data_IF_131789304056
#
_entry.id   IF_131789304056
#
_cell.length_a   1.000
_cell.length_b   1.000
_cell.length_c   1.000
_cell.angle_alpha   90.00
_cell.angle_beta   90.00
_cell.angle_gamma   90.00
#
_symmetry.space_group_name_H-M   'P 1'
#
loop_
_entity.id
_entity.type
_entity.pdbx_description
1 polymer ?
#
# COMPACT_ATOMS: atom_id res chain seq x y z
N UNK A 1 -42.64 26.91 37.58
CA UNK A 1 -43.07 27.44 36.96
C UNK A 1 -42.13 27.26 35.67
N UNK A 2 -41.29 26.14 36.01
CA UNK A 2 -40.92 25.73 34.86
C UNK A 2 -41.16 24.28 33.83
N UNK A 3 -42.20 23.71 34.16
CA UNK A 3 -43.14 22.82 33.41
C UNK A 3 -43.85 23.26 32.54
N UNK A 4 -44.25 24.09 31.90
CA UNK A 4 -44.31 25.13 30.61
C UNK A 4 -43.90 24.92 29.57
N UNK A 5 -42.02 25.01 29.39
CA UNK A 5 -41.72 25.56 29.08
C UNK A 5 -41.12 23.98 27.99
N UNK A 6 -41.27 22.77 28.90
CA UNK A 6 -41.02 21.38 28.28
C UNK A 6 -42.43 20.76 27.57
N UNK A 7 -43.32 21.25 27.98
CA UNK A 7 -44.46 20.89 26.70
C UNK A 7 -44.55 21.48 25.67
N UNK A 8 -44.40 22.85 25.52
CA UNK A 8 -43.97 23.76 23.95
C UNK A 8 -43.18 23.29 23.55
N UNK A 9 -42.04 22.58 23.91
CA UNK A 9 -40.86 22.78 23.33
C UNK A 9 -41.09 21.05 22.70
N UNK A 10 -41.87 19.86 23.62
CA UNK A 10 -42.02 18.70 23.26
C UNK A 10 -43.08 18.90 22.03
N UNK A 11 -44.19 20.03 22.09
CA UNK A 11 -45.67 20.15 20.82
C UNK A 11 -44.58 20.87 19.18
N UNK A 12 -43.38 21.55 19.92
CA UNK A 12 -42.45 22.02 18.88
C UNK A 12 -41.97 21.04 18.02
N UNK A 13 -41.33 20.09 18.56
CA UNK A 13 -41.04 18.53 17.86
C UNK A 13 -42.14 17.79 17.52
N UNK A 14 -43.21 18.00 17.57
CA UNK A 14 -44.29 17.26 17.41
C UNK A 14 -45.31 17.59 16.89
N UNK A 15 -45.20 18.37 15.97
CA UNK A 15 -45.82 19.07 14.42
C UNK A 15 -46.27 17.69 13.91
N UNK A 16 -47.41 17.47 13.36
CA UNK A 16 -48.45 16.78 12.71
C UNK A 16 -47.73 16.80 11.45
N UNK A 17 -46.14 16.61 10.90
CA UNK A 17 -45.63 16.39 9.73
C UNK A 17 -46.20 14.88 8.82
N UNK A 18 -46.42 15.11 7.85
CA UNK A 18 -46.49 14.00 7.73
C UNK A 18 -46.03 12.91 7.26
N UNK A 19 -45.49 11.77 6.89
CA UNK A 19 -44.56 11.15 7.37
C UNK A 19 -44.18 11.20 5.64
N UNK A 20 -42.73 11.87 5.55
CA UNK A 20 -41.97 12.21 4.36
C UNK A 20 -41.86 10.98 3.77
N UNK A 21 -42.10 10.29 2.37
CA UNK A 21 -41.45 9.39 2.27
C UNK A 21 -40.30 9.61 1.64
N UNK A 22 -38.79 9.29 2.05
CA UNK A 22 -37.70 9.39 0.87
C UNK A 22 -37.43 7.89 0.39
N UNK A 23 -36.90 8.24 -1.09
CA UNK A 23 -36.64 7.00 -1.58
C UNK A 23 -34.72 7.40 -2.30
N UNK A 24 -34.13 6.70 -2.07
CA UNK A 24 -32.71 6.88 -2.48
C UNK A 24 -32.24 5.93 -3.07
N UNK A 25 -31.95 6.10 -5.03
CA UNK A 25 -31.91 5.16 -5.74
C UNK A 25 -29.78 5.40 -5.77
N UNK A 26 -29.66 4.23 -5.94
CA UNK A 26 -27.82 4.80 -6.25
C UNK A 26 -27.78 3.25 -7.82
N UNK A 27 -27.63 3.84 -9.05
CA UNK A 27 -26.94 3.05 -10.26
C UNK A 27 -25.79 2.86 -10.04
N UNK A 28 -24.79 1.40 -9.95
CA UNK A 28 -23.86 1.41 -10.73
C UNK A 28 -23.85 0.39 -11.66
N UNK A 29 -22.60 1.17 -12.65
CA UNK A 29 -22.45 0.37 -13.77
C UNK A 29 -20.94 -0.27 -13.91
N UNK A 30 -21.00 -1.69 -14.35
CA UNK A 30 -19.38 -1.72 -14.47
C UNK A 30 -19.23 -2.97 -15.80
N UNK A 31 -18.52 -2.16 -16.45
CA UNK A 31 -18.10 -3.10 -17.95
C UNK A 31 -16.71 -3.28 -17.82
N UNK A 32 -16.71 -4.96 -18.63
CA UNK A 32 -15.11 -5.08 -18.22
C UNK A 32 -15.23 -6.12 -19.76
N UNK A 33 -14.18 -5.96 -20.31
CA UNK A 33 -13.92 -6.63 -21.87
C UNK A 33 -12.40 -7.14 -21.54
N UNK A 34 -12.21 -8.32 -21.82
CA UNK A 34 -10.90 -8.83 -21.90
C UNK A 34 -10.97 -9.79 -23.17
N UNK A 35 -9.63 -9.81 -24.35
CA UNK A 35 -9.23 -10.49 -25.10
C UNK A 35 -8.31 -10.68 -24.68
N UNK A 36 -7.86 -12.36 -24.98
CA UNK A 36 -6.37 -12.99 -24.94
C UNK A 36 -6.23 -13.92 -25.98
N UNK A 37 -5.02 -14.19 -26.46
CA UNK A 37 -4.72 -14.88 -26.91
C UNK A 37 -3.03 -15.90 -26.80
N UNK A 38 -3.26 -16.84 -26.53
CA UNK A 38 -2.41 -17.97 -25.76
C UNK A 38 -1.77 -18.66 -27.10
N UNK A 39 -0.57 -18.97 -27.07
CA UNK A 39 0.61 -19.88 -28.02
C UNK A 39 1.35 -20.63 -26.68
N UNK A 40 1.29 -22.43 -26.98
CA UNK A 40 2.11 -23.15 -26.57
C UNK A 40 2.55 -24.12 -27.21
N UNK A 41 4.17 -24.20 -27.51
CA UNK A 41 4.07 -25.35 -27.93
C UNK A 41 5.38 -25.89 -27.39
N UNK A 42 6.17 -27.41 -27.89
CA UNK A 42 7.03 -27.94 -27.60
C UNK A 42 7.99 -28.65 -28.22
N UNK A 43 9.21 -28.29 -28.37
CA UNK A 43 10.31 -28.61 -29.21
C UNK A 43 11.17 -29.66 -29.38
N UNK A 44 11.09 -30.61 -28.98
CA UNK A 44 12.41 -31.61 -28.07
C UNK A 44 12.45 -31.07 -27.13
N UNK A 45 13.69 -30.55 -26.89
CA UNK A 45 14.38 -30.11 -25.44
C UNK A 45 13.65 -28.81 -24.78
N UNK A 46 12.75 -28.01 -25.70
CA UNK A 46 12.60 -26.40 -25.80
C UNK A 46 11.13 -26.52 -25.32
N UNK A 47 10.78 -25.54 -24.44
CA UNK A 47 9.18 -25.59 -24.48
C UNK A 47 8.91 -24.12 -24.32
N UNK A 48 8.69 -23.62 -25.14
CA UNK A 48 7.60 -22.19 -25.08
C UNK A 48 6.44 -21.82 -25.05
N UNK A 49 5.45 -20.81 -24.28
CA UNK A 49 4.60 -20.18 -24.04
C UNK A 49 4.53 -18.79 -24.38
N UNK A 50 3.58 -18.38 -24.99
CA UNK A 50 2.94 -16.52 -25.06
C UNK A 50 1.91 -16.74 -24.68
N UNK A 51 1.71 -15.62 -24.65
CA UNK A 51 0.67 -14.35 -23.85
C UNK A 51 0.45 -13.20 -24.16
N UNK A 52 -1.12 -12.93 -24.79
CA UNK A 52 -1.16 -11.52 -25.02
C UNK A 52 -2.29 -11.30 -24.59
N UNK A 53 -2.91 -10.45 -23.61
CA UNK A 53 -3.85 -9.93 -23.48
C UNK A 53 -4.32 -8.24 -23.24
N UNK A 54 -5.73 -8.40 -24.01
CA UNK A 54 -5.91 -6.28 -24.03
C UNK A 54 -6.85 -6.78 -22.72
N UNK A 55 -7.12 -5.84 -21.80
CA UNK A 55 -8.15 -5.51 -20.85
C UNK A 55 -8.57 -4.02 -20.79
N UNK A 56 -10.40 -3.53 -21.22
CA UNK A 56 -10.73 -2.53 -20.44
C UNK A 56 -11.34 -2.47 -19.59
N UNK A 57 -12.08 -1.78 -18.49
CA UNK A 57 -12.84 -1.62 -17.34
C UNK A 57 -13.12 -0.11 -17.72
N UNK A 58 -14.60 -0.17 -17.56
CA UNK A 58 -15.43 0.95 -16.91
C UNK A 58 -16.17 0.99 -15.87
N UNK A 59 -16.28 1.59 -14.98
CA UNK A 59 -17.04 1.49 -13.58
C UNK A 59 -17.30 3.04 -13.21
N UNK A 60 -18.40 3.34 -13.14
CA UNK A 60 -19.11 4.47 -12.94
C UNK A 60 -20.57 4.12 -11.71
N UNK A 61 -20.04 4.82 -10.82
CA UNK A 61 -21.34 5.07 -9.86
C UNK A 61 -22.33 6.74 -10.15
N UNK A 62 -23.41 6.50 -9.81
CA UNK A 62 -24.06 7.49 -10.60
C UNK A 62 -23.99 9.04 -10.52
N UNK A 63 -23.03 9.13 -8.71
CA UNK A 63 -22.57 10.31 -8.00
C UNK A 63 -21.23 10.82 -8.56
N UNK A 64 -20.65 9.81 -8.94
CA UNK A 64 -18.86 10.00 -9.22
C UNK A 64 -18.57 9.89 -10.82
N UNK A 65 -17.63 10.88 -11.01
CA UNK A 65 -17.04 10.37 -12.32
C UNK A 65 -16.44 9.55 -12.68
N UNK A 66 -16.40 8.38 -13.62
CA UNK A 66 -16.17 7.20 -14.22
C UNK A 66 -14.96 6.77 -13.98
N UNK A 67 -14.28 5.61 -13.38
CA UNK A 67 -12.71 5.07 -13.45
C UNK A 67 -12.88 4.33 -14.52
N UNK A 68 -12.11 4.41 -15.32
CA UNK A 68 -11.83 3.69 -16.79
C UNK A 68 -9.95 3.37 -16.66
N UNK A 69 -9.94 2.02 -16.75
CA UNK A 69 -8.94 1.49 -16.85
C UNK A 69 -8.28 0.96 -18.14
N UNK A 70 -7.41 0.60 -18.67
CA UNK A 70 -7.03 -0.07 -20.14
C UNK A 70 -5.55 -0.70 -19.51
N UNK A 71 -5.42 -1.99 -20.33
CA UNK A 71 -4.28 -2.40 -20.55
C UNK A 71 -3.60 -3.70 -21.67
N UNK A 72 -2.54 -3.52 -22.15
CA UNK A 72 -2.13 -4.20 -22.76
C UNK A 72 -0.43 -5.07 -22.28
N UNK A 73 -0.99 -7.00 -21.99
CA UNK A 73 -0.17 -7.62 -21.13
C UNK A 73 0.54 -8.55 -21.93
N UNK A 74 1.57 -8.96 -22.05
CA UNK A 74 2.22 -9.73 -22.75
C UNK A 74 2.99 -10.57 -22.09
N UNK A 75 3.19 -11.66 -21.65
CA UNK A 75 4.25 -12.96 -20.88
C UNK A 75 4.91 -13.93 -22.25
N UNK A 76 5.84 -14.44 -21.71
CA UNK A 76 6.36 -15.21 -22.43
C UNK A 76 7.14 -15.86 -21.51
N UNK A 77 7.60 -17.22 -21.83
CA UNK A 77 8.15 -18.36 -20.82
C UNK A 77 8.57 -18.95 -22.04
N UNK A 78 10.07 -19.47 -21.62
CA UNK A 78 11.29 -20.35 -22.01
C UNK A 78 11.50 -21.30 -21.49
N UNK A 79 11.71 -22.77 -21.60
CA UNK A 79 11.82 -24.03 -20.86
C UNK A 79 12.67 -24.46 -21.61
N UNK A 80 14.14 -25.00 -21.08
CA UNK A 80 14.94 -25.62 -21.75
C UNK A 80 15.09 -27.42 -21.07
N UNK A 81 15.09 -28.42 -21.76
CA UNK A 81 14.77 -29.18 -20.86
C UNK A 81 14.63 -29.59 -19.33
N UNK A 82 13.80 -28.53 -18.95
CA UNK A 82 13.07 -28.38 -17.91
C UNK A 82 14.32 -28.14 -16.84
N UNK A 83 15.24 -28.06 -17.30
CA UNK A 83 16.14 -27.66 -16.41
C UNK A 83 16.52 -25.54 -16.50
N UNK A 84 16.45 -25.06 -17.28
CA UNK A 84 16.55 -23.74 -17.60
C UNK A 84 15.27 -23.00 -17.60
N UNK A 85 15.23 -22.47 -16.53
CA UNK A 85 13.77 -21.37 -17.13
C UNK A 85 13.66 -20.05 -17.05
N UNK A 86 12.83 -19.67 -17.90
CA UNK A 86 12.95 -17.78 -18.46
C UNK A 86 11.12 -17.79 -18.54
N UNK A 87 11.35 -16.72 -17.82
CA UNK A 87 10.11 -15.50 -18.10
C UNK A 87 10.04 -14.36 -18.47
N UNK A 88 9.72 -13.47 -19.30
CA UNK A 88 9.32 -12.47 -19.44
C UNK A 88 7.72 -11.91 -19.04
N UNK A 89 7.37 -10.95 -18.48
CA UNK A 89 6.22 -10.14 -18.66
C UNK A 89 6.33 -8.51 -19.07
N UNK A 90 5.36 -7.84 -19.49
CA UNK A 90 5.44 -6.72 -19.80
C UNK A 90 4.23 -6.21 -19.91
N UNK A 91 3.57 -5.72 -19.29
CA UNK A 91 2.53 -4.48 -18.73
C UNK A 91 2.53 -3.69 -18.89
N UNK A 92 1.27 -2.74 -19.81
CA UNK A 92 1.51 -1.39 -20.55
C UNK A 92 0.07 -0.70 -20.53
N UNK A 93 0.19 -0.84 -18.80
CA UNK A 93 -1.03 -0.20 -18.50
C UNK A 93 -1.35 1.46 -18.52
N UNK A 94 -2.73 1.87 -18.45
CA UNK A 94 -3.41 3.42 -18.68
C UNK A 94 -4.69 3.15 -17.28
N UNK A 95 -4.04 4.59 -17.15
CA UNK A 95 -5.24 5.24 -15.96
C UNK A 95 -5.26 6.32 -16.22
N UNK A 96 -6.98 6.94 -16.21
CA UNK A 96 -7.63 8.43 -15.95
C UNK A 96 -6.60 8.97 -14.78
N UNK A 97 -5.94 8.57 -13.67
CA UNK A 97 -6.07 9.21 -12.44
C UNK A 97 -5.03 10.21 -12.88
N UNK A 98 -4.55 10.28 -14.20
CA UNK A 98 -3.07 10.67 -14.67
C UNK A 98 -3.79 11.90 -16.35
N UNK A 99 -3.01 13.20 -16.18
CA UNK A 99 -3.12 13.85 -17.27
C UNK A 99 -2.85 13.17 -18.79
N UNK A 100 -3.64 13.30 -19.73
CA UNK A 100 -3.25 12.82 -21.02
C UNK A 100 -1.63 13.27 -21.21
N UNK A 101 -1.21 12.18 -21.90
CA UNK A 101 0.44 12.13 -22.33
C UNK A 101 1.30 10.91 -20.74
N UNK A 102 0.55 11.48 -19.76
CA UNK A 102 1.04 10.46 -18.38
C UNK A 102 0.18 9.61 -17.88
N UNK A 103 -0.70 8.99 -18.66
CA UNK A 103 -2.25 8.06 -18.03
C UNK A 103 -1.45 6.30 -18.30
N UNK A 104 -0.18 6.37 -19.20
CA UNK A 104 0.01 5.24 -19.82
C UNK A 104 1.56 4.94 -18.95
N UNK A 105 1.53 3.82 -18.48
CA UNK A 105 2.94 3.28 -17.54
C UNK A 105 3.42 1.90 -18.11
N UNK A 106 4.70 1.75 -18.54
CA UNK A 106 5.24 0.58 -18.72
C UNK A 106 6.00 -0.25 -17.47
N UNK A 107 5.79 -1.39 -17.07
CA UNK A 107 5.82 -2.47 -16.07
C UNK A 107 6.19 -3.87 -16.57
N UNK A 108 7.59 -4.04 -16.54
CA UNK A 108 8.51 -5.13 -17.57
C UNK A 108 8.61 -6.16 -16.06
N UNK A 109 8.82 -7.28 -16.32
CA UNK A 109 9.29 -8.24 -15.20
C UNK A 109 9.99 -9.26 -15.62
N UNK A 110 11.23 -10.10 -15.11
CA UNK A 110 12.17 -10.80 -15.80
C UNK A 110 12.37 -11.71 -14.56
N UNK A 111 12.50 -13.13 -14.84
CA UNK A 111 12.29 -14.15 -13.96
C UNK A 111 13.36 -15.23 -14.71
N UNK A 112 14.32 -16.03 -13.86
CA UNK A 112 15.16 -16.85 -14.28
C UNK A 112 14.79 -17.92 -12.82
N UNK A 113 14.87 -19.16 -13.36
CA UNK A 113 14.79 -20.34 -12.88
C UNK A 113 16.02 -21.82 -13.24
N UNK A 114 16.80 -22.01 -12.12
CA UNK A 114 17.73 -23.22 -12.23
C UNK A 114 17.41 -24.50 -11.81
N UNK A 115 16.79 -25.43 -12.24
CA UNK A 115 16.48 -26.78 -11.57
C UNK A 115 17.75 -27.45 -11.52
N UNK A 116 18.27 -27.78 -10.26
CA UNK A 116 19.84 -27.92 -10.64
C UNK A 116 19.46 -29.30 -10.53
N UNK A 117 18.94 -30.47 -9.58
CA UNK A 117 18.53 -31.54 -9.42
C UNK A 117 18.24 -32.23 -11.00
N UNK A 118 17.98 -31.46 -11.86
CA UNK A 118 17.83 -31.68 -13.92
C UNK A 118 19.21 -32.10 -13.85
N UNK A 119 20.54 -31.37 -13.47
CA UNK A 119 21.45 -31.42 -14.44
C UNK A 119 22.37 -33.17 -13.90
N UNK A 120 22.89 -33.51 -14.88
CA UNK A 120 23.50 -34.79 -15.38
C UNK A 120 24.55 -35.21 -13.76
N UNK A 121 25.09 -33.58 -13.47
CA UNK A 121 25.98 -34.33 -12.23
C UNK A 121 25.29 -34.11 -10.83
N UNK A 122 24.32 -34.60 -10.84
CA UNK A 122 23.34 -34.53 -9.58
C UNK A 122 22.46 -35.47 -9.94
N UNK A 123 22.62 -36.69 -10.72
CA UNK A 123 21.86 -38.10 -10.94
C UNK A 123 22.27 -38.69 -9.67
N UNK A 124 23.82 -38.72 -9.16
CA UNK A 124 23.44 -39.30 -8.09
C UNK A 124 23.34 -39.07 -7.01
N UNK A 125 22.17 -37.94 -6.73
CA UNK A 125 22.09 -37.35 -5.37
C UNK A 125 19.96 -37.24 -5.06
N UNK A 126 19.73 -38.01 -6.43
CA UNK A 126 18.22 -38.00 -6.52
C UNK A 126 17.51 -38.56 -5.48
N UNK A 127 18.39 -39.55 -4.62
CA UNK A 127 18.01 -40.32 -3.87
C UNK A 127 17.91 -39.94 -2.58
N UNK A 128 18.12 -38.71 -1.86
CA UNK A 128 17.99 -38.00 -0.71
C UNK A 128 17.74 -36.30 -1.33
N UNK A 129 17.97 -35.77 -2.52
CA UNK A 129 17.83 -34.18 -2.88
C UNK A 129 16.86 -34.50 -4.45
N UNK A 130 15.83 -34.27 -4.12
CA UNK A 130 14.99 -34.88 -5.48
C UNK A 130 14.39 -33.57 -6.48
N UNK A 131 14.49 -32.46 -5.56
CA UNK A 131 14.17 -31.01 -5.74
C UNK A 131 15.38 -29.93 -5.40
N UNK A 132 16.29 -29.22 -6.05
CA UNK A 132 16.89 -28.27 -5.77
C UNK A 132 16.76 -27.32 -6.66
N UNK A 133 16.05 -26.48 -6.74
CA UNK A 133 16.03 -25.17 -7.85
C UNK A 133 16.09 -23.53 -7.13
N UNK A 134 16.98 -22.93 -8.11
CA UNK A 134 17.09 -21.88 -7.73
C UNK A 134 16.59 -20.59 -8.51
N UNK A 135 16.31 -19.49 -8.34
CA UNK A 135 15.02 -18.64 -8.53
C UNK A 135 15.55 -17.21 -8.90
N UNK A 136 15.90 -16.46 -9.61
CA UNK A 136 16.12 -15.07 -9.42
C UNK A 136 14.63 -14.08 -10.30
N UNK A 137 14.23 -13.18 -9.66
CA UNK A 137 13.16 -12.40 -10.59
C UNK A 137 13.82 -10.48 -9.89
N UNK A 138 13.29 -10.05 -11.28
CA UNK A 138 12.78 -8.63 -11.03
C UNK A 138 11.82 -8.01 -11.90
N UNK A 139 11.20 -7.11 -11.20
CA UNK A 139 10.25 -6.44 -11.73
C UNK A 139 9.36 -5.03 -11.47
N UNK A 140 8.57 -4.45 -12.34
CA UNK A 140 8.14 -3.30 -11.60
C UNK A 140 7.09 -3.44 -11.63
N UNK A 141 6.50 -2.51 -10.74
CA UNK A 141 5.00 -2.48 -10.76
C UNK A 141 4.61 -1.19 -10.03
N UNK A 142 3.29 -0.70 -11.19
CA UNK A 142 2.78 0.70 -11.09
C UNK A 142 1.64 0.52 -10.41
N UNK A 143 1.66 2.03 -9.37
CA UNK A 143 0.34 1.91 -8.39
C UNK A 143 -0.01 3.69 -9.27
N UNK A 144 -1.31 3.32 -9.10
CA UNK A 144 -2.03 4.92 -9.52
C UNK A 144 -3.00 5.46 -8.78
N UNK A 145 -3.05 5.00 -7.27
CA UNK A 145 -3.77 4.96 -6.29
C UNK A 145 -3.33 5.69 -5.08
N UNK A 146 -4.14 7.01 -4.90
CA UNK A 146 -3.84 7.75 -3.95
C UNK A 146 -4.60 8.21 -2.81
N UNK A 147 -5.16 7.81 -1.50
CA UNK A 147 -6.03 7.89 -0.53
C UNK A 147 -5.45 8.92 0.88
N UNK A 148 -6.11 9.60 1.06
CA UNK A 148 -6.31 10.89 2.02
C UNK A 148 -7.17 10.18 3.07
N UNK A 149 -7.28 9.52 4.60
CA UNK A 149 -8.22 9.24 5.27
C UNK A 149 -9.06 8.48 5.01
N UNK A 150 -8.36 7.30 3.84
CA UNK A 150 -8.98 6.29 3.57
C UNK A 150 -10.15 6.39 2.42
N UNK A 151 -10.32 7.74 1.90
CA UNK A 151 -10.65 8.35 0.46
C UNK A 151 -10.17 8.24 -0.30
N UNK A 152 -9.83 7.78 -1.82
CA UNK A 152 -9.57 7.57 -2.93
C UNK A 152 -9.86 9.36 -3.71
N UNK A 153 -8.34 9.51 -4.11
CA UNK A 153 -8.20 10.87 -4.27
C UNK A 153 -8.06 10.64 -6.03
N UNK A 154 -8.34 11.41 -6.59
CA UNK A 154 -8.40 11.24 -8.28
C UNK A 154 -7.98 12.59 -8.98
N UNK A 155 -7.88 12.62 -10.55
CA UNK A 155 -7.33 13.78 -11.14
C UNK A 155 -6.57 14.59 -10.24
N UNK A 156 -5.65 14.41 -9.30
CA UNK A 156 -4.78 15.43 -9.58
C UNK A 156 -4.65 16.39 -9.93
N UNK A 157 -4.62 16.35 -11.21
CA UNK A 157 -4.30 17.40 -12.20
C UNK A 157 -5.26 18.58 -12.15
N UNK A 158 -6.97 18.18 -11.92
CA UNK A 158 -7.62 19.50 -11.81
C UNK A 158 -7.59 20.20 -11.08
N UNK A 159 -7.76 21.13 -11.00
CA UNK A 159 -8.11 22.48 -10.17
C UNK A 159 -9.85 22.06 -9.69
N UNK A 160 -9.52 21.96 -8.04
CA UNK A 160 -10.82 21.76 -7.22
C UNK A 160 -11.35 23.45 -6.78
N UNK A 161 -12.60 23.63 -6.92
CA UNK A 161 -13.65 24.20 -6.32
C UNK A 161 -14.50 23.84 -5.86
N UNK A 162 -14.68 24.29 -3.93
CA UNK A 162 -15.69 24.04 -3.36
C UNK A 162 -16.61 25.49 -2.90
N UNK A 163 -18.10 24.69 -3.03
CA UNK A 163 -18.52 25.93 -2.75
C UNK A 163 -18.31 26.09 -1.06
N UNK A 164 -18.84 27.64 -0.71
CA UNK A 164 -18.37 28.32 0.68
C UNK A 164 -20.03 28.18 1.30
N UNK A 165 -20.61 27.94 1.99
CA UNK A 165 -21.55 27.65 2.53
C UNK A 165 -21.83 29.49 2.78
N UNK A 166 -22.82 29.57 3.84
CA UNK A 166 -23.29 31.14 4.50
C UNK A 166 -22.66 31.88 4.85
N UNK A 167 -21.82 32.41 4.29
CA UNK A 167 -19.99 32.32 5.14
C UNK A 167 -19.88 34.09 4.33
N UNK A 168 -20.41 34.95 3.34
CA UNK A 168 -20.40 35.97 3.21
C UNK A 168 -22.12 36.73 3.93
N UNK A 169 -22.17 38.03 4.20
CA UNK A 169 -23.45 38.53 4.94
C UNK A 169 -23.10 39.83 3.79
N UNK A 170 -24.46 39.70 2.58
CA UNK A 170 -24.96 41.07 2.23
C UNK A 170 -26.19 41.85 3.07
N UNK A 171 -25.85 42.65 3.59
CA UNK A 171 -27.18 43.51 4.64
C UNK A 171 -27.57 42.17 5.49
N UNK A 172 -28.50 41.54 5.21
CA UNK A 172 -28.90 40.97 6.11
C UNK A 172 -28.95 39.04 5.39
N UNK A 173 -28.77 39.27 4.27
CA UNK A 173 -29.07 37.91 3.67
C UNK A 173 -27.58 37.18 3.36
N UNK A 174 -27.12 35.74 3.68
CA UNK A 174 -26.41 35.44 3.70
C UNK A 174 -26.45 34.61 2.32
N UNK A 175 -25.04 34.48 1.62
CA UNK A 175 -24.56 34.33 0.58
C UNK A 175 -23.65 33.56 0.55
N UNK A 176 -23.67 32.22 -0.41
CA UNK A 176 -23.10 31.17 -0.37
C UNK A 176 -22.03 31.90 -1.35
N UNK A 177 -20.29 31.60 -1.41
CA UNK A 177 -19.47 31.90 -2.27
C UNK A 177 -18.88 30.74 -2.90
N UNK A 178 -17.98 30.79 -4.07
CA UNK A 178 -17.37 29.79 -4.50
C UNK A 178 -15.58 30.37 -4.40
N UNK A 179 -14.72 28.89 -3.73
CA UNK A 179 -13.14 29.27 -3.43
C UNK A 179 -12.36 27.96 -4.67
N UNK A 180 -11.10 28.42 -4.61
CA UNK A 180 -10.35 27.25 -4.86
C UNK A 180 -10.02 27.01 -3.84
N UNK A 181 -10.05 25.11 -3.93
CA UNK A 181 -9.70 24.31 -3.23
C UNK A 181 -8.61 23.67 -2.64
N UNK A 182 -7.72 23.62 -4.28
CA UNK A 182 -6.62 22.79 -4.86
C UNK A 182 -6.16 23.42 -6.02
N UNK A 183 -5.04 23.36 -5.84
CA UNK A 183 -4.23 23.58 -6.81
C UNK A 183 -4.02 22.38 -7.75
N UNK A 184 -4.07 22.25 -8.96
CA UNK A 184 -3.85 21.27 -9.90
C UNK A 184 -2.05 21.01 -9.70
N UNK A 185 -2.19 19.60 -9.89
CA UNK A 185 -0.52 19.37 -10.11
C UNK A 185 -0.37 18.29 -11.41
N UNK A 186 0.08 19.08 -12.50
CA UNK A 186 0.61 18.72 -13.85
C UNK A 186 1.47 17.61 -14.06
N UNK A 187 2.05 17.38 -12.97
CA UNK A 187 3.50 16.20 -12.95
C UNK A 187 3.23 14.92 -12.17
N UNK A 188 1.89 15.07 -12.03
CA UNK A 188 1.29 13.51 -11.30
C UNK A 188 1.97 12.43 -12.11
N UNK A 189 2.19 11.33 -11.95
CA UNK A 189 2.68 10.12 -12.68
C UNK A 189 2.74 8.86 -11.81
N UNK A 190 2.59 7.92 -12.18
CA UNK A 190 2.71 6.26 -11.47
C UNK A 190 3.72 5.85 -10.45
N UNK A 191 3.50 5.93 -9.27
CA UNK A 191 4.26 5.18 -8.57
C UNK A 191 5.06 3.85 -9.12
N UNK A 192 5.93 3.84 -8.71
CA UNK A 192 7.19 2.48 -9.19
C UNK A 192 7.60 1.80 -8.23
N UNK A 193 7.13 1.01 -7.64
CA UNK A 193 8.17 -0.41 -6.94
C UNK A 193 9.06 -1.10 -7.74
N UNK A 194 10.07 -0.75 -7.67
CA UNK A 194 11.08 -2.03 -8.24
C UNK A 194 11.30 -3.40 -7.15
N UNK A 195 10.72 -4.15 -7.51
CA UNK A 195 11.06 -5.74 -6.78
C UNK A 195 12.08 -6.60 -7.59
N UNK A 196 12.85 -7.02 -6.45
CA UNK A 196 13.98 -8.39 -6.86
C UNK A 196 13.86 -9.26 -5.35
N UNK A 197 13.89 -10.41 -6.12
CA UNK A 197 13.85 -11.86 -5.47
C UNK A 197 14.22 -12.70 -5.77
N UNK A 198 15.45 -13.25 -4.88
CA UNK A 198 16.05 -14.66 -4.84
C UNK A 198 15.68 -15.34 -4.01
N UNK A 199 14.74 -16.74 -4.65
CA UNK A 199 14.78 -18.04 -4.15
C UNK A 199 15.30 -18.95 -4.41
N UNK A 200 15.33 -19.78 -3.28
CA UNK A 200 15.64 -21.73 -3.37
C UNK A 200 14.43 -22.38 -2.99
N UNK A 201 14.36 -23.10 -3.89
CA UNK A 201 13.24 -24.16 -3.38
C UNK A 201 14.38 -25.64 -3.06
N UNK A 202 13.90 -26.35 -1.91
CA UNK A 202 14.25 -27.88 -2.06
C UNK A 202 13.56 -29.20 -1.78
N UNK A 203 13.65 -30.12 -1.93
CA UNK A 203 12.95 -31.37 -1.65
C UNK A 203 13.55 -32.35 -1.05
N UNK A 204 13.70 -32.53 -0.26
CA UNK A 204 14.25 -34.01 0.10
C UNK A 204 13.97 -34.97 0.34
N UNK A 205 14.80 -36.32 0.54
CA UNK A 205 13.77 -37.98 0.84
C UNK A 205 12.31 -38.07 0.47
N UNK A 206 12.00 -37.68 -0.73
CA UNK A 206 11.18 -37.88 -1.60
C UNK A 206 9.92 -36.98 -1.28
N UNK A 207 10.52 -36.17 -0.57
CA UNK A 207 9.26 -34.97 -0.03
C UNK A 207 9.03 -35.24 1.06
N UNK A 208 9.91 -35.99 2.02
CA UNK A 208 9.85 -36.31 3.73
C UNK A 208 9.96 -34.60 4.05
N UNK A 209 11.21 -34.19 3.37
CA UNK A 209 11.12 -32.42 3.87
C UNK A 209 11.13 -31.65 2.49
N UNK A 210 10.38 -30.62 2.68
CA UNK A 210 10.49 -29.90 1.56
C UNK A 210 10.49 -28.10 2.05
N UNK A 211 10.99 -27.78 1.30
CA UNK A 211 10.77 -26.00 2.00
C UNK A 211 11.53 -24.97 0.84
N UNK A 212 11.26 -23.55 1.26
CA UNK A 212 11.08 -22.50 0.47
C UNK A 212 11.71 -21.72 1.27
N UNK A 213 13.01 -20.91 0.44
CA UNK A 213 13.83 -20.06 1.24
C UNK A 213 13.72 -18.43 0.02
N UNK A 214 13.20 -17.37 0.36
CA UNK A 214 13.09 -16.25 -0.34
C UNK A 214 13.77 -15.01 0.49
N UNK A 215 14.61 -14.46 -0.58
CA UNK A 215 14.89 -13.33 -0.12
C UNK A 215 14.52 -11.72 -1.06
N UNK A 216 13.64 -10.82 -0.36
CA UNK A 216 13.39 -9.78 -1.38
C UNK A 216 13.82 -8.61 -0.64
N UNK A 217 13.39 -7.74 -1.66
CA UNK A 217 14.40 -6.58 -1.89
C UNK A 217 13.04 -5.67 -3.01
N UNK A 218 12.45 -4.56 -2.12
CA UNK A 218 11.88 -3.70 -3.24
C UNK A 218 12.13 -2.50 -2.66
N UNK A 219 12.23 -1.25 -3.66
CA UNK A 219 12.59 0.04 -3.71
C UNK A 219 11.44 0.82 -4.36
N UNK A 220 10.64 1.71 -3.73
CA UNK A 220 9.65 2.25 -4.32
C UNK A 220 9.65 3.79 -4.27
N UNK A 221 9.47 4.38 -5.65
CA UNK A 221 9.83 5.38 -5.92
C UNK A 221 8.36 6.52 -6.40
N UNK A 222 8.42 7.24 -6.81
CA UNK A 222 7.59 8.54 -7.19
C UNK A 222 6.44 8.29 -6.13
N UNK A 223 6.45 7.89 -4.88
CA UNK A 223 5.12 7.72 -4.15
C UNK A 223 4.38 9.00 -4.27
N UNK A 224 3.43 9.11 -4.39
CA UNK A 224 2.05 10.12 -4.75
C UNK A 224 1.66 10.55 -2.90
N UNK A 225 2.21 12.02 -2.22
CA UNK A 225 2.18 12.10 -0.57
C UNK A 225 1.97 13.99 -1.07
N UNK A 226 1.38 14.09 0.04
CA UNK A 226 0.76 15.65 0.28
C UNK A 226 2.19 16.49 0.49
N UNK A 227 2.11 17.86 0.32
CA UNK A 227 3.25 18.64 0.65
C UNK A 227 3.03 19.22 2.11
N UNK A 228 4.09 18.47 2.89
CA UNK A 228 3.53 19.08 4.39
C UNK A 228 4.71 20.39 4.50
N UNK A 229 5.60 20.75 3.72
CA UNK A 229 6.65 21.94 3.59
C UNK A 229 5.98 23.43 3.18
N UNK A 230 4.75 23.20 2.63
CA UNK A 230 4.44 24.39 2.04
C UNK A 230 3.99 25.38 3.27
N UNK A 231 4.09 26.79 2.89
CA UNK A 231 3.89 27.52 3.60
C UNK A 231 2.17 28.21 3.67
N UNK A 232 1.43 28.49 4.95
CA UNK A 232 0.40 28.46 5.20
C UNK A 232 -0.13 29.64 4.75
N UNK A 233 0.67 30.88 4.04
CA UNK A 233 -0.04 32.00 3.86
C UNK A 233 -0.19 31.64 2.44
N UNK A 234 0.06 30.80 1.62
CA UNK A 234 -0.26 30.29 0.35
C UNK A 234 -2.18 30.31 0.74
N UNK A 235 -2.66 29.80 1.56
CA UNK A 235 -4.15 30.11 1.28
C UNK A 235 -4.96 28.56 0.62
N UNK A 236 -4.65 27.84 -0.21
CA UNK A 236 -5.28 27.36 -1.41
C UNK A 236 -4.44 25.77 -1.07
N UNK A 237 -4.63 24.59 -0.92
CA UNK A 237 -4.15 22.97 -0.73
C UNK A 237 -3.60 22.92 -2.07
N UNK A 238 -2.54 22.10 -1.72
CA UNK A 238 -1.91 21.67 -3.16
C UNK A 238 -2.27 20.77 -3.52
N UNK A 239 -2.45 19.68 -4.83
CA UNK A 239 -2.75 18.73 -4.90
C UNK A 239 -1.70 17.35 -4.39
N UNK A 240 -1.54 16.48 -4.26
CA UNK A 240 -0.39 15.92 -4.05
C UNK A 240 0.74 15.44 -5.37
N UNK A 241 1.82 15.24 -5.03
CA UNK A 241 2.60 15.01 -5.53
C UNK A 241 3.69 13.74 -5.32
N UNK A 242 4.47 13.25 -6.59
CA UNK A 242 5.59 12.23 -6.30
C UNK A 242 6.85 12.60 -5.72
N UNK A 243 6.41 12.76 -4.31
CA UNK A 243 7.82 12.73 -3.59
C UNK A 243 8.25 11.50 -2.74
N UNK A 244 7.69 10.50 -2.69
CA UNK A 244 7.90 9.73 -1.34
C UNK A 244 8.80 8.84 -1.96
N UNK A 245 10.03 7.79 -1.25
CA UNK A 245 10.29 7.08 -1.37
C UNK A 245 10.47 5.83 -0.46
N UNK A 246 10.27 4.84 -0.37
CA UNK A 246 10.69 3.60 0.56
C UNK A 246 11.46 2.74 0.06
N UNK A 247 12.10 2.06 0.89
CA UNK A 247 12.81 0.50 1.08
C UNK A 247 11.92 -0.35 1.56
N UNK A 248 12.19 -1.93 1.37
CA UNK A 248 11.66 -2.73 2.30
C UNK A 248 12.30 -4.03 1.80
N UNK A 249 12.78 -4.77 3.09
CA UNK A 249 13.18 -5.72 2.59
C UNK A 249 13.45 -6.80 3.82
N UNK A 250 14.05 -8.25 3.34
CA UNK A 250 13.58 -9.15 4.03
C UNK A 250 13.71 -10.73 3.71
N UNK A 251 13.27 -11.48 4.42
CA UNK A 251 13.10 -12.93 3.74
C UNK A 251 12.30 -13.67 4.16
N UNK A 252 11.56 -14.49 3.72
CA UNK A 252 10.32 -15.55 4.67
C UNK A 252 11.14 -17.29 3.81
N UNK A 253 11.15 -18.07 5.01
CA UNK A 253 11.42 -19.33 5.52
C UNK A 253 9.81 -19.98 5.41
N UNK A 254 9.81 -21.06 4.54
CA UNK A 254 8.95 -22.01 4.64
C UNK A 254 9.52 -23.53 4.28
N UNK A 255 9.06 -24.52 5.59
CA UNK A 255 9.68 -25.54 5.67
C UNK A 255 7.98 -26.84 6.36
N UNK A 256 8.03 -27.99 5.42
CA UNK A 256 7.55 -28.50 5.19
C UNK A 256 7.71 -30.03 5.39
N UNK A 257 7.25 -30.70 6.73
CA UNK A 257 7.84 -32.07 6.75
C UNK A 257 6.18 -33.18 6.57
N UNK A 258 6.24 -33.88 5.66
CA UNK A 258 4.78 -34.90 5.12
C UNK A 258 5.75 -36.32 5.37
N UNK A 259 5.05 -37.21 6.48
CA UNK A 259 5.18 -38.31 6.43
C UNK A 259 4.33 -39.36 6.66
N UNK A 260 4.35 -40.16 6.64
CA UNK A 260 3.34 -41.28 7.03
C UNK A 260 3.27 -42.57 7.86
N UNK A 261 2.72 -42.85 8.87
CA UNK A 261 2.83 -44.00 9.55
C UNK A 261 2.14 -44.94 10.02
N UNK A 262 2.73 -46.68 9.17
CA UNK A 262 1.92 -47.54 9.14
C UNK A 262 0.85 -47.27 7.45
N UNK A 263 -0.21 -47.80 7.54
CA UNK A 263 -1.08 -47.66 6.08
C UNK A 263 -2.30 -46.53 5.98
N UNK A 264 -2.63 -46.31 7.62
CA UNK A 264 -4.03 -44.97 7.39
C UNK A 264 -3.07 -44.00 8.06
N UNK A 265 -2.43 -43.29 8.74
CA UNK A 265 -1.88 -42.59 9.47
C UNK A 265 -0.90 -41.46 8.55
N UNK A 266 -1.41 -40.97 8.12
CA UNK A 266 -0.85 -39.46 7.04
C UNK A 266 -0.45 -38.22 8.13
N UNK A 267 0.74 -37.37 7.90
CA UNK A 267 0.50 -36.40 9.16
C UNK A 267 1.34 -35.23 7.99
N UNK A 268 1.31 -33.92 8.24
CA UNK A 268 2.19 -32.89 7.96
C UNK A 268 2.29 -31.98 8.71
N UNK A 269 3.08 -31.08 9.20
CA UNK A 269 4.00 -30.44 9.78
C UNK A 269 4.45 -28.92 8.98
N UNK A 270 4.08 -27.67 9.10
CA UNK A 270 4.63 -26.71 8.21
C UNK A 270 5.23 -25.63 9.42
N UNK A 271 6.03 -25.23 9.20
CA UNK A 271 6.41 -23.85 9.74
C UNK A 271 6.74 -22.82 8.77
N UNK A 272 6.25 -21.59 8.68
CA UNK A 272 6.50 -20.46 8.07
C UNK A 272 7.09 -19.44 9.32
N UNK A 273 7.97 -18.51 8.81
CA UNK A 273 8.65 -17.68 9.07
C UNK A 273 8.94 -16.15 8.29
N UNK A 274 8.40 -15.73 8.26
CA UNK A 274 9.00 -14.44 7.86
C UNK A 274 9.80 -13.32 8.54
N UNK A 275 10.68 -12.32 7.62
CA UNK A 275 10.81 -11.20 8.63
C UNK A 275 11.28 -9.87 7.59
N UNK A 276 9.94 -8.96 7.94
CA UNK A 276 10.47 -7.61 6.51
C UNK A 276 11.23 -6.54 7.47
N UNK A 277 11.55 -5.52 6.93
CA UNK A 277 12.31 -3.91 7.60
C UNK A 277 12.09 -3.17 6.64
N UNK A 278 11.15 -2.15 6.67
CA UNK A 278 10.87 -1.39 5.87
C UNK A 278 11.56 0.22 6.30
N UNK A 279 11.99 1.03 5.42
CA UNK A 279 12.25 2.43 5.89
C UNK A 279 12.26 3.57 4.97
N UNK A 280 11.41 4.66 5.57
CA UNK A 280 11.31 5.94 4.08
C UNK A 280 12.88 6.51 3.99
N UNK A 281 12.84 6.53 2.84
CA UNK A 281 13.82 7.06 2.02
C UNK A 281 13.93 8.85 1.76
N UNK A 282 12.47 9.37 1.59
CA UNK A 282 12.21 10.28 1.48
C UNK A 282 11.21 10.74 1.63
N UNK A 283 10.84 11.82 2.12
CA UNK A 283 9.26 12.32 2.17
C UNK A 283 9.74 14.14 1.77
N UNK A 284 8.36 14.58 2.05
CA UNK A 284 8.33 15.88 1.96
C UNK A 284 7.94 16.67 3.72
N UNK A 285 9.08 16.50 4.27
CA UNK A 285 9.43 16.79 5.57
C UNK A 285 9.58 18.20 6.13
N UNK A 286 8.66 18.82 7.15
CA UNK A 286 9.51 20.30 7.33
C UNK A 286 10.96 20.02 7.93
N UNK A 287 12.02 21.18 8.11
CA UNK A 287 12.93 21.16 8.69
C UNK A 287 12.94 21.14 10.58
N UNK A 288 12.66 19.58 10.60
CA UNK A 288 12.90 19.40 12.01
C UNK A 288 14.04 19.79 12.83
N UNK A 289 13.83 21.03 14.05
CA UNK A 289 14.91 20.99 14.21
C UNK A 289 15.34 19.73 15.41
N UNK A 290 15.04 18.89 15.85
CA UNK A 290 15.86 17.47 16.52
C UNK A 290 15.07 16.32 15.43
N UNK A 291 16.65 15.72 15.25
CA UNK A 291 16.45 14.27 14.89
C UNK A 291 15.61 13.30 14.81
N UNK A 292 15.81 13.49 16.12
CA UNK A 292 14.48 11.79 16.44
C UNK A 292 13.08 12.27 16.25
N UNK A 293 12.72 13.52 15.49
CA UNK A 293 11.50 13.73 15.20
C UNK A 293 10.80 13.30 13.97
N UNK A 294 11.70 13.15 13.08
CA UNK A 294 12.55 12.67 11.77
C UNK A 294 11.51 11.56 11.41
N UNK A 295 10.98 11.37 10.70
CA UNK A 295 10.13 10.17 9.63
C UNK A 295 11.30 9.52 8.87
N UNK A 296 12.58 10.60 7.99
CA UNK A 296 12.76 9.93 6.84
C UNK A 296 13.99 8.96 8.10
N UNK A 297 14.59 7.74 7.28
CA UNK A 297 15.45 6.93 8.10
C UNK A 297 14.68 6.00 8.98
N UNK A 298 13.20 6.15 9.19
CA UNK A 298 12.57 5.35 10.28
C UNK A 298 11.62 4.40 9.28
N UNK A 299 11.00 3.18 9.94
CA UNK A 299 10.10 2.45 9.47
C UNK A 299 8.53 3.48 8.96
N UNK A 300 7.90 2.93 8.24
CA UNK A 300 6.67 3.36 7.83
C UNK A 300 5.31 2.99 9.56
N UNK A 301 5.05 4.25 9.44
CA UNK A 301 4.40 3.80 10.74
C UNK A 301 4.91 3.98 12.32
N UNK A 302 5.90 4.05 12.35
CA UNK A 302 6.73 4.04 13.69
C UNK A 302 6.19 5.19 14.61
N UNK A 303 5.98 4.32 15.55
CA UNK A 303 5.75 5.04 16.81
C UNK A 303 6.59 6.33 17.20
N UNK A 304 6.35 7.76 17.64
CA UNK A 304 7.01 8.50 18.32
C UNK A 304 6.68 8.93 19.63
N UNK A 305 7.43 8.78 20.46
CA UNK A 305 6.55 8.94 22.13
C UNK A 305 7.64 9.39 23.07
N UNK A 306 7.34 9.60 24.40
CA UNK A 306 7.78 9.85 24.86
C UNK A 306 8.27 8.59 25.97
N UNK A 307 9.68 8.81 25.99
CA UNK A 307 10.09 7.26 27.32
C UNK A 307 9.75 7.18 28.95
N UNK A 308 8.96 6.88 29.05
CA UNK A 308 8.58 6.36 30.46
C UNK A 308 9.82 6.07 31.47
N UNK A 309 10.06 6.54 32.15
CA UNK A 309 11.03 6.18 33.37
C UNK A 309 10.40 5.76 34.41
N UNK A 310 8.76 5.62 34.49
CA UNK A 310 8.09 5.33 36.22
C UNK A 310 7.56 6.57 36.43
N UNK A 311 6.91 6.48 37.31
CA UNK A 311 6.18 7.31 38.35
C UNK A 311 7.15 8.36 38.79
N UNK A 312 6.98 9.28 39.15
CA UNK A 312 7.10 10.38 39.65
C UNK A 312 6.84 9.42 41.48
N UNK A 313 8.23 9.58 42.43
CA UNK A 313 8.13 9.45 43.98
C UNK A 313 7.90 10.51 44.53
N UNK A 314 8.01 10.41 46.09
CA UNK A 314 8.22 11.75 46.74
C UNK A 314 9.87 12.43 46.83
N UNK A 315 10.48 11.08 46.82
CA UNK A 315 11.70 11.12 46.86
C UNK A 315 12.57 11.93 45.60
N UNK A 316 11.56 11.82 44.22
CA UNK A 316 12.10 12.90 43.26
C UNK A 316 11.76 14.15 43.31
N UNK A 317 10.58 14.59 43.84
CA UNK A 317 10.00 15.71 44.02
C UNK A 317 10.62 16.42 45.69
N UNK A 318 11.38 15.98 46.87
CA UNK A 318 12.10 16.34 47.70
C UNK A 318 14.05 16.13 47.17
N UNK A 319 14.06 15.70 46.14
CA UNK A 319 15.38 15.45 45.99
C UNK A 319 15.71 16.88 44.59
N UNK A 320 14.75 17.69 44.24
CA UNK A 320 14.81 18.51 43.26
C UNK A 320 15.36 18.07 41.86
N UNK A 321 15.48 17.17 41.91
CA UNK A 321 16.10 16.43 40.47
C UNK A 321 15.04 16.16 39.32
N UNK A 322 13.81 16.91 39.80
CA UNK A 322 12.71 16.73 38.34
C UNK A 322 12.92 17.56 37.52
N UNK A 323 13.13 17.05 36.23
CA UNK A 323 13.01 18.60 34.91
C UNK A 323 11.57 19.34 35.00
N UNK A 324 11.55 20.58 34.67
CA UNK A 324 10.65 21.86 34.52
C UNK A 324 9.75 20.81 33.74
N UNK A 325 8.60 20.34 33.93
CA UNK A 325 7.30 19.83 33.08
C UNK A 325 7.28 20.51 31.70
N UNK A 326 7.12 21.13 30.41
CA UNK A 326 6.18 21.52 29.55
C UNK A 326 5.40 20.94 28.65
N UNK A 327 5.04 19.81 29.89
CA UNK A 327 3.68 18.94 28.98
C UNK A 327 2.57 18.90 30.32
N UNK A 328 2.62 19.98 31.18
CA UNK A 328 1.52 20.16 32.16
C UNK A 328 2.58 21.51 33.36
N UNK A 329 1.63 22.09 34.30
CA UNK A 329 1.81 23.18 35.11
C UNK A 329 2.09 21.94 36.53
N UNK A 330 1.15 21.56 36.31
CA UNK A 330 1.61 20.77 37.96
C UNK A 330 1.60 19.17 37.59
N UNK A 331 2.85 18.83 38.31
CA UNK A 331 3.73 17.63 38.29
C UNK A 331 3.28 17.04 39.59
N UNK A 332 2.68 15.88 40.10
CA UNK A 332 1.95 15.39 41.20
C UNK A 332 3.01 13.90 41.55
N UNK A 333 2.75 13.43 42.69
CA UNK A 333 3.25 12.09 43.52
C UNK A 333 2.16 11.16 42.21
N UNK A 334 2.80 10.03 41.54
CA UNK A 334 2.35 8.92 40.80
C UNK A 334 1.46 9.47 38.92
N UNK A 335 2.22 10.79 38.83
CA UNK A 335 2.86 11.31 37.41
C UNK A 335 3.37 10.38 36.81
N UNK A 336 3.36 10.59 35.36
CA UNK A 336 4.57 10.14 34.49
C UNK A 336 5.60 10.52 34.93
N UNK A 337 6.73 10.22 34.60
CA UNK A 337 8.14 10.48 34.49
C UNK A 337 9.10 10.48 33.14
N UNK A 338 9.31 11.21 32.72
CA UNK A 338 9.75 11.21 31.16
C UNK A 338 11.00 11.50 30.76
N UNK A 339 12.16 10.73 30.21
CA UNK A 339 13.28 10.96 29.75
C UNK A 339 13.06 12.50 29.12
N UNK A 340 14.16 12.94 29.54
CA UNK A 340 14.89 14.57 28.47
C UNK A 340 15.87 13.64 27.61
N UNK A 341 15.93 13.83 26.74
CA UNK A 341 16.51 13.28 25.25
C UNK A 341 17.17 14.44 24.38
#
# INVERSE_FOLDING_TARGET
RDNYNSIDAYNKFNTDTELAYGSSFTSIYKLYMEAQVNYARKFGKHDVTGMMLYMQNDYRNKAELAERYQGIVGRVTYGYDDRYLFEFNAGYNGSENFMKGKRFGFFPSVSVGWRITNEEFMKGTQDWLNNLKLRASYGQVGNDIYKIGGAKQRFLYEQKWNQIGNDYRYGETWQSGIYESQYPNYGVTWERAHKYNLGLEFGLWNGLLSGNLDLFYEKRNDILTQYLTRPQWVGVAMAAANLGKTKNSGYEIELKHANHIGKDFNYTVGLTYSHAKNEILMMDEPDLKTDYRKREGHPINQYFGLVCDGFITQADIDGGKLPVSKLGENVGIGDLKYRDM
#
